data_IF_388233782900
#
_entry.id   IF_388233782900
#
_cell.length_a   1.000
_cell.length_b   1.000
_cell.length_c   1.000
_cell.angle_alpha   90.00
_cell.angle_beta   90.00
_cell.angle_gamma   90.00
#
_symmetry.space_group_name_H-M   'P 1'
#
loop_
_entity.id
_entity.type
_entity.pdbx_description
1 polymer ?
#
# COMPACT_ATOMS: atom_id res chain seq x y z
N UNK A 1 22.84 16.75 -2.13
CA UNK A 1 21.47 17.05 -1.68
C UNK A 1 20.91 17.20 -3.41
N UNK A 2 19.50 16.08 -3.35
CA UNK A 2 18.94 16.84 -4.85
C UNK A 2 18.03 18.33 -4.66
N UNK A 3 17.64 19.15 -5.53
CA UNK A 3 17.24 20.54 -4.56
C UNK A 3 15.81 19.65 -4.50
N UNK A 4 14.98 20.59 -3.79
CA UNK A 4 13.78 20.20 -3.35
C UNK A 4 12.82 19.95 -4.14
N UNK A 5 12.90 21.06 -5.34
CA UNK A 5 11.99 20.60 -7.05
C UNK A 5 12.72 18.75 -7.24
N UNK A 6 13.71 18.42 -7.12
CA UNK A 6 13.97 16.95 -8.05
C UNK A 6 13.21 16.22 -7.10
N UNK A 7 13.40 16.03 -5.74
CA UNK A 7 12.33 15.38 -4.66
C UNK A 7 10.79 15.42 -4.70
N UNK A 8 10.52 16.46 -4.52
CA UNK A 8 9.00 16.65 -4.91
C UNK A 8 8.63 16.13 -6.48
N UNK A 9 9.32 16.15 -7.46
CA UNK A 9 8.78 15.33 -8.84
C UNK A 9 8.88 13.71 -8.40
N UNK A 10 9.87 13.46 -8.15
CA UNK A 10 10.00 12.10 -7.68
C UNK A 10 8.79 11.43 -6.91
N UNK A 11 8.62 12.30 -5.65
CA UNK A 11 6.64 12.34 -5.09
C UNK A 11 5.86 12.32 -6.03
N UNK A 12 5.85 13.03 -6.68
CA UNK A 12 4.51 13.44 -7.62
C UNK A 12 4.66 12.02 -8.78
N UNK A 13 5.79 11.50 -9.32
CA UNK A 13 5.93 10.27 -10.06
C UNK A 13 5.48 9.19 -9.29
N UNK A 14 5.87 8.78 -8.32
CA UNK A 14 5.78 7.72 -7.25
C UNK A 14 4.12 7.75 -7.12
N UNK A 15 3.54 9.40 -7.06
CA UNK A 15 1.62 9.61 -6.43
C UNK A 15 1.08 8.97 -7.77
N UNK A 16 1.57 9.53 -9.03
CA UNK A 16 0.50 9.58 -10.59
C UNK A 16 0.80 7.54 -10.52
N UNK A 17 1.84 6.97 -10.53
CA UNK A 17 2.34 5.56 -10.31
C UNK A 17 1.25 4.87 -9.59
N UNK A 18 0.93 4.87 -8.29
CA UNK A 18 0.25 4.52 -7.95
C UNK A 18 -1.57 4.61 -7.90
N UNK A 19 -1.68 5.81 -8.38
CA UNK A 19 -2.97 6.13 -8.91
C UNK A 19 -3.27 5.48 -10.26
N UNK A 20 -2.39 5.59 -10.91
CA UNK A 20 -2.34 4.77 -12.16
C UNK A 20 -2.79 3.40 -12.13
N UNK A 21 -1.80 2.52 -10.75
CA UNK A 21 -2.32 0.68 -10.77
C UNK A 21 -3.41 0.62 -10.40
N UNK A 22 -4.03 1.81 -9.16
CA UNK A 22 -5.36 1.70 -8.30
C UNK A 22 -6.33 2.08 -9.19
N UNK A 23 -6.27 2.65 -10.45
CA UNK A 23 -7.46 3.13 -11.18
C UNK A 23 -6.97 1.32 -12.26
N UNK A 24 -6.45 0.84 -12.50
CA UNK A 24 -5.91 -0.25 -13.17
C UNK A 24 -6.43 -1.74 -12.49
N UNK A 25 -6.68 -1.43 -11.26
CA UNK A 25 -6.54 -2.46 -9.49
C UNK A 25 -8.10 -2.81 -10.02
N UNK A 26 -9.33 -1.38 -10.45
CA UNK A 26 -10.53 -1.50 -10.86
C UNK A 26 -10.89 -2.58 -12.19
N UNK A 27 -10.37 -2.85 -12.71
CA UNK A 27 -11.16 -3.67 -14.09
C UNK A 27 -10.29 -5.49 -13.38
N UNK A 28 -9.87 -5.52 -12.27
CA UNK A 28 -9.19 -6.56 -11.84
C UNK A 28 -9.51 -6.51 -10.17
N UNK A 29 -10.85 -7.25 -10.18
CA UNK A 29 -11.12 -7.64 -8.60
C UNK A 29 -11.05 -8.91 -8.14
N UNK A 30 -10.15 -9.66 -7.41
CA UNK A 30 -9.66 -11.07 -6.97
C UNK A 30 -11.58 -11.79 -6.34
N UNK A 31 -12.01 -10.72 -6.00
CA UNK A 31 -13.34 -11.38 -5.87
C UNK A 31 -14.35 -10.13 -5.99
N UNK A 32 -15.77 -10.48 -7.19
CA UNK A 32 -16.47 -9.59 -7.83
C UNK A 32 -17.54 -9.61 -6.47
N UNK A 33 -18.13 -8.06 -6.25
CA UNK A 33 -19.06 -7.73 -4.97
C UNK A 33 -18.74 -7.60 -3.96
N UNK A 34 -17.74 -7.89 -3.27
CA UNK A 34 -16.86 -7.61 -1.60
C UNK A 34 -16.47 -6.76 -1.63
N UNK A 35 -16.35 -5.29 -1.61
CA UNK A 35 -15.96 -4.16 -1.09
C UNK A 35 -15.01 -4.48 -0.89
N UNK A 36 -13.62 -3.89 -0.93
CA UNK A 36 -12.37 -3.97 -0.27
C UNK A 36 -11.02 -4.98 -0.65
N UNK A 37 -11.69 -5.65 -1.26
CA UNK A 37 -10.81 -6.77 -1.62
C UNK A 37 -10.02 -6.56 -2.92
N UNK A 38 -8.58 -6.44 -3.04
CA UNK A 38 -8.19 -5.59 -4.58
C UNK A 38 -6.09 -6.65 -4.31
N UNK A 39 -5.93 -6.08 -5.42
CA UNK A 39 -4.63 -7.28 -5.63
C UNK A 39 -3.72 -6.29 -4.73
N UNK A 40 -3.65 -5.18 -4.46
CA UNK A 40 -2.77 -4.90 -3.49
C UNK A 40 -1.53 -3.49 -4.42
N UNK A 41 -1.82 -3.67 -6.07
CA UNK A 41 -0.98 -3.20 -6.74
C UNK A 41 -0.50 -1.79 -6.39
N UNK A 42 -1.35 -0.54 -5.93
CA UNK A 42 -1.20 0.29 -5.81
C UNK A 42 -0.60 0.51 -4.47
N UNK A 43 -0.05 -0.57 -3.24
CA UNK A 43 0.80 -0.82 -2.46
C UNK A 43 2.49 -0.82 -2.41
N UNK A 44 2.75 -1.30 -4.11
CA UNK A 44 3.52 -1.56 -4.32
C UNK A 44 4.72 -0.50 -4.33
N UNK A 45 3.86 0.67 -4.62
CA UNK A 45 4.39 1.93 -5.01
C UNK A 45 4.89 2.47 -3.30
N UNK A 46 3.92 2.32 -2.14
CA UNK A 46 4.29 3.36 -0.51
C UNK A 46 5.36 2.46 -0.42
N UNK A 47 5.36 0.80 -0.41
CA UNK A 47 6.66 -0.16 -0.13
C UNK A 47 7.88 0.42 -1.04
N UNK A 48 7.75 1.03 -2.02
CA UNK A 48 9.50 0.95 -2.71
C UNK A 48 9.47 2.53 -2.47
N UNK A 49 8.51 3.28 -2.09
CA UNK A 49 8.46 4.98 -1.57
C UNK A 49 9.38 4.77 0.00
N UNK A 50 9.10 3.77 0.83
CA UNK A 50 9.74 3.71 2.11
C UNK A 50 11.53 3.35 1.90
N UNK A 51 11.76 3.18 0.54
CA UNK A 51 13.21 2.61 0.36
C UNK A 51 14.13 3.94 -0.72
N UNK A 52 13.64 5.25 -0.84
CA UNK A 52 14.05 6.03 -1.32
C UNK A 52 13.51 7.50 -0.76
N UNK A 53 12.56 7.66 0.03
CA UNK A 53 11.82 8.67 0.98
C UNK A 53 11.83 8.02 2.39
N UNK A 54 11.92 9.29 3.26
CA UNK A 54 11.81 9.24 4.39
C UNK A 54 10.98 9.23 4.59
N UNK A 55 9.79 8.71 5.82
CA UNK A 55 8.77 7.88 6.32
C UNK A 55 7.47 9.16 6.53
N UNK A 56 8.09 10.07 6.72
CA UNK A 56 6.98 11.61 6.49
C UNK A 56 6.53 11.99 5.32
N UNK A 57 7.42 11.67 4.26
CA UNK A 57 6.86 11.98 2.37
C UNK A 57 6.43 10.88 2.22
N UNK A 58 6.25 9.20 2.69
CA UNK A 58 5.88 8.19 2.60
C UNK A 58 4.72 8.54 3.26
N UNK A 59 3.96 8.80 4.05
CA UNK A 59 2.94 9.07 4.62
C UNK A 59 2.14 10.34 4.01
N UNK A 60 3.11 11.66 3.65
CA UNK A 60 2.24 12.36 2.78
C UNK A 60 1.61 11.95 1.55
N UNK A 61 2.76 10.46 1.12
CA UNK A 61 2.39 9.91 -0.55
C UNK A 61 1.25 9.23 -0.08
N UNK A 62 1.38 8.61 0.81
CA UNK A 62 -0.17 7.73 1.17
C UNK A 62 -1.72 8.69 1.03
N UNK A 63 -1.32 9.37 2.02
CA UNK A 63 -2.61 10.45 2.32
C UNK A 63 -2.99 10.89 0.92
N UNK A 64 -2.13 11.54 0.57
CA UNK A 64 -2.38 12.14 -1.67
C UNK A 64 -3.17 11.02 -1.67
N UNK A 65 -2.56 9.62 -2.06
CA UNK A 65 -2.78 8.71 -2.82
C UNK A 65 -4.53 8.48 -2.74
N UNK A 66 -4.51 7.88 -1.10
CA UNK A 66 -5.55 7.74 -0.85
C UNK A 66 -6.61 9.10 -0.97
N UNK A 67 -7.02 10.10 -0.96
CA UNK A 67 -7.44 11.45 -1.28
C UNK A 67 -8.08 11.31 -2.75
N UNK A 68 -6.60 11.37 -3.12
CA UNK A 68 -7.20 11.64 -5.17
C UNK A 68 -7.58 10.25 -5.31
N UNK A 69 -6.97 9.31 -5.23
CA UNK A 69 -7.67 8.09 -5.41
C UNK A 69 -9.58 7.80 -4.93
N UNK A 70 -9.95 8.34 -4.03
CA UNK A 70 -11.14 8.37 -3.46
C UNK A 70 -11.88 9.80 -4.36
N UNK A 71 -11.54 10.81 -4.84
CA UNK A 71 -11.97 11.21 -5.84
C UNK A 71 -12.42 11.40 -7.00
N UNK A 72 -11.29 10.51 -7.99
CA UNK A 72 -11.25 10.63 -9.14
C UNK A 72 -11.23 9.29 -9.71
N UNK A 73 -10.93 7.94 -8.86
CA UNK A 73 -11.10 6.59 -8.82
C UNK A 73 -12.27 5.89 -8.26
N UNK A 74 -11.93 5.71 -7.14
CA UNK A 74 -13.07 4.61 -6.35
C UNK A 74 -13.83 5.04 -5.47
N UNK A 75 -15.16 4.75 -5.08
CA UNK A 75 -15.88 5.31 -5.27
C UNK A 75 -15.98 5.95 -3.19
N UNK A 76 -16.78 6.42 -2.48
CA UNK A 76 -17.26 6.81 -1.20
C UNK A 76 -16.47 5.53 -0.34
N UNK A 77 -17.35 4.32 0.15
CA UNK A 77 -16.99 3.88 0.57
C UNK A 77 -15.57 2.73 0.96
N UNK A 78 -14.79 2.83 -0.43
CA UNK A 78 -13.20 2.56 -0.63
C UNK A 78 -12.55 3.90 0.02
N UNK A 79 -12.81 4.55 0.67
CA UNK A 79 -12.15 5.86 1.14
C UNK A 79 -11.86 5.15 2.73
N UNK A 80 -12.91 4.78 2.88
CA UNK A 80 -12.78 4.00 4.63
C UNK A 80 -12.19 2.95 4.71
N UNK A 81 -12.12 1.99 4.10
CA UNK A 81 -11.38 1.01 3.68
C UNK A 81 -9.90 1.10 3.32
N UNK A 82 -9.65 2.04 2.31
CA UNK A 82 -8.11 2.26 1.98
C UNK A 82 -7.34 3.26 3.28
N UNK A 83 -8.35 4.52 3.85
CA UNK A 83 -7.68 5.23 4.81
C UNK A 83 -7.37 4.04 5.98
N UNK A 84 -8.32 3.51 6.86
CA UNK A 84 -8.13 2.78 7.74
C UNK A 84 -6.52 1.61 7.78
N UNK A 85 -7.03 1.11 6.62
CA UNK A 85 -6.13 -0.10 6.23
C UNK A 85 -4.78 0.20 5.86
N UNK A 86 -5.07 1.73 5.41
CA UNK A 86 -3.86 2.25 4.74
C UNK A 86 -3.16 2.79 5.73
N UNK A 87 -3.18 3.76 6.83
CA UNK A 87 -2.74 4.07 7.68
C UNK A 87 -2.42 3.07 8.90
N UNK A 88 -3.19 2.02 9.03
CA UNK A 88 -2.82 0.78 9.35
C UNK A 88 -1.44 -0.12 9.48
N UNK A 89 -1.44 -0.26 8.09
CA UNK A 89 -0.19 -0.63 7.45
C UNK A 89 1.24 -0.07 7.15
N UNK A 90 0.64 1.68 7.10
CA UNK A 90 2.13 2.52 7.29
C UNK A 90 2.66 2.34 9.02
N UNK A 91 1.23 2.63 9.72
CA UNK A 91 2.08 3.06 11.16
C UNK A 91 2.73 1.79 11.40
N UNK A 92 2.25 0.77 11.15
CA UNK A 92 3.31 -0.95 11.41
C UNK A 92 4.43 -0.80 10.79
N UNK A 93 4.60 -0.15 9.21
CA UNK A 93 5.99 -0.71 8.35
C UNK A 93 6.63 0.31 8.63
N UNK A 94 6.26 2.03 9.49
CA UNK A 94 7.26 2.83 9.57
C UNK A 94 7.46 2.22 10.91
N UNK A 95 7.03 1.75 11.66
CA UNK A 95 7.62 1.49 13.01
C UNK A 95 8.36 0.40 12.79
N UNK A 96 8.36 -0.56 12.12
CA UNK A 96 9.37 -1.47 12.19
C UNK A 96 10.72 -1.78 11.26
N UNK A 97 10.03 -0.97 9.94
CA UNK A 97 11.35 -0.38 8.87
C UNK A 97 12.78 -0.35 9.81
N UNK A 98 12.70 0.47 10.89
CA UNK A 98 14.39 1.05 11.33
C UNK A 98 14.81 -0.16 12.02
N UNK A 99 14.05 -0.89 12.67
CA UNK A 99 14.62 -2.36 13.03
C UNK A 99 14.86 -3.49 12.01
N UNK A 100 14.28 -3.48 10.81
CA UNK A 100 14.70 -4.22 10.02
C UNK A 100 15.85 -4.32 8.71
N UNK A 101 17.02 -5.17 9.46
CA UNK A 101 18.15 -5.55 8.48
C UNK A 101 17.79 -5.05 7.14
N UNK A 102 18.52 -3.77 6.40
CA UNK A 102 18.62 -4.15 5.06
C UNK A 102 18.01 -5.06 3.79
N UNK A 103 18.87 -6.49 4.70
CA UNK A 103 18.71 -8.09 3.67
C UNK A 103 17.58 -8.58 4.23
N UNK A 104 16.68 -8.58 5.97
CA UNK A 104 15.27 -8.84 5.87
C UNK A 104 14.33 -7.96 4.86
N UNK A 105 14.40 -8.26 3.57
CA UNK A 105 13.34 -8.39 3.01
C UNK A 105 12.36 -7.45 2.71
N UNK A 106 12.28 -7.16 1.76
CA UNK A 106 11.16 -6.29 1.08
C UNK A 106 9.47 -7.46 1.61
N UNK A 107 9.71 -8.25 1.56
CA UNK A 107 8.58 -9.64 1.58
C UNK A 107 7.87 -9.60 2.94
N UNK A 108 9.35 -9.21 4.21
CA UNK A 108 8.59 -9.07 5.25
C UNK A 108 7.94 -7.62 5.86
N UNK A 109 8.23 -6.56 5.26
CA UNK A 109 7.79 -5.55 5.28
C UNK A 109 6.34 -5.30 4.24
N UNK A 110 6.44 -6.25 3.32
CA UNK A 110 4.71 -6.18 2.38
C UNK A 110 4.07 -7.23 3.01
N UNK A 111 4.35 -7.91 3.74
CA UNK A 111 3.64 -9.46 4.68
C UNK A 111 2.94 -8.63 5.80
N UNK A 112 3.69 -7.75 6.45
CA UNK A 112 3.29 -7.06 7.56
C UNK A 112 2.52 -5.95 7.37
N UNK A 113 3.18 -5.46 6.51
CA UNK A 113 1.80 -4.36 5.38
C UNK A 113 0.60 -4.95 4.70
N UNK A 114 0.56 -5.86 4.40
CA UNK A 114 -0.79 -6.50 3.26
C UNK A 114 -1.81 -7.23 4.75
N UNK A 115 -1.08 -7.72 5.76
CA UNK A 115 -1.52 -8.37 6.94
C UNK A 115 -2.28 -7.56 7.89
N UNK A 116 -1.68 -6.30 8.06
CA UNK A 116 -2.59 -4.87 8.99
C UNK A 116 -2.96 -4.33 8.28
N UNK A 117 -3.49 -4.00 6.76
CA UNK A 117 -3.70 -3.50 5.71
C UNK A 117 -5.35 -4.34 5.80
N UNK A 118 -5.50 -5.84 5.94
CA UNK A 118 -6.35 -6.64 5.78
C UNK A 118 -7.06 -6.32 6.83
N UNK A 119 -6.43 -6.43 8.52
CA UNK A 119 -6.86 -6.08 9.77
C UNK A 119 -8.07 -4.90 9.60
N UNK A 120 -7.16 -4.11 9.13
CA UNK A 120 -7.72 -2.27 8.97
C UNK A 120 -9.03 -2.51 8.07
N UNK A 121 -8.99 -3.29 7.09
CA UNK A 121 -10.07 -3.07 6.05
C UNK A 121 -11.09 -3.97 6.89
N UNK A 122 -11.01 -5.19 7.84
CA UNK A 122 -11.91 -5.78 8.64
C UNK A 122 -12.92 -5.14 9.36
N UNK A 123 -11.56 -4.03 10.38
CA UNK A 123 -12.52 -3.01 10.89
C UNK A 123 -13.59 -2.48 10.78
N UNK A 124 -12.97 -1.76 9.06
CA UNK A 124 -13.91 -1.12 8.52
C UNK A 124 -15.21 -1.86 8.12
N UNK A 125 -14.84 -2.61 7.53
CA UNK A 125 -16.42 -3.99 6.95
C UNK A 125 -16.90 -4.23 8.54
N UNK A 126 -16.57 -4.73 9.57
CA UNK A 126 -17.24 -5.10 10.59
C UNK A 126 -18.20 -3.86 11.11
N UNK A 127 -17.74 -2.57 10.95
CA UNK A 127 -18.65 -1.29 11.64
C UNK A 127 -19.78 -0.79 10.06
N UNK A 128 -19.29 -1.39 8.98
CA UNK A 128 -20.62 -0.92 8.42
C UNK A 128 -21.65 -2.45 8.12
N UNK A 129 -21.26 -3.36 8.29
CA UNK A 129 -22.08 -4.51 8.77
C UNK A 129 -22.78 -4.67 9.83
N UNK A 130 -22.14 -3.83 11.11
CA UNK A 130 -22.93 -3.84 12.27
C UNK A 130 -22.66 -4.87 12.70
N UNK A 131 -21.80 -6.15 12.03
CA UNK A 131 -21.91 -6.93 13.14
C UNK A 131 -20.40 -7.90 12.76
N UNK A 132 -19.50 -7.91 13.60
CA UNK A 132 -18.33 -8.47 13.89
C UNK A 132 -17.90 -9.95 13.64
N UNK A 133 -19.24 -10.53 13.98
CA UNK A 133 -19.59 -12.45 13.64
C UNK A 133 -19.25 -12.29 12.24
N UNK A 134 -20.36 -11.44 11.19
CA UNK A 134 -20.49 -11.99 9.65
C UNK A 134 -18.85 -11.34 9.24
N UNK A 135 -18.27 -10.15 9.46
CA UNK A 135 -17.10 -9.85 9.25
C UNK A 135 -15.77 -11.12 9.55
N UNK A 136 -15.56 -11.40 10.59
CA UNK A 136 -14.52 -12.25 11.16
C UNK A 136 -14.70 -13.71 9.97
N UNK A 137 -16.09 -14.08 9.39
CA UNK A 137 -16.18 -15.32 8.92
C UNK A 137 -15.56 -14.15 7.48
N UNK A 138 -16.15 -13.54 6.81
CA UNK A 138 -14.71 -13.43 5.97
C UNK A 138 -13.16 -12.72 6.24
N UNK A 139 -12.92 -12.88 7.15
CA UNK A 139 -11.32 -12.48 7.71
C UNK A 139 -10.25 -13.53 7.00
N UNK A 140 -10.83 -14.61 7.17
CA UNK A 140 -9.45 -15.83 6.18
C UNK A 140 -9.39 -15.96 4.64
N UNK A 141 -10.59 -15.08 4.10
CA UNK A 141 -10.17 -14.92 2.87
C UNK A 141 -9.63 -13.54 2.69
N UNK A 142 -9.47 -12.70 3.33
CA UNK A 142 -9.27 -11.29 3.19
C UNK A 142 -7.35 -11.56 3.74
N UNK A 143 -7.23 -12.38 5.02
CA UNK A 143 -5.64 -12.79 4.91
C UNK A 143 -5.33 -13.45 3.83
N UNK A 144 -5.93 -14.66 3.37
CA UNK A 144 -5.27 -15.14 2.27
C UNK A 144 -5.32 -14.48 0.88
N UNK A 145 -6.28 -13.97 0.66
CA UNK A 145 -5.73 -12.62 -0.57
C UNK A 145 -4.76 -11.91 -0.24
N UNK A 146 -4.78 -11.46 0.59
CA UNK A 146 -3.48 -10.31 1.52
C UNK A 146 -2.10 -10.73 1.42
N UNK A 147 -2.19 -12.29 1.41
CA UNK A 147 -0.68 -12.98 2.01
C UNK A 147 -0.21 -13.14 0.06
N UNK A 148 -1.07 -13.68 -0.45
CA UNK A 148 -0.50 -13.76 -1.73
C UNK A 148 -0.41 -12.72 -2.57
N UNK A 149 -1.57 -11.36 -2.48
CA UNK A 149 -1.22 -10.28 -2.97
C UNK A 149 0.18 -9.59 -2.11
N UNK A 150 0.50 -9.52 -1.21
CA UNK A 150 1.66 -9.57 -0.27
C UNK A 150 3.26 -9.85 -0.98
N UNK A 151 3.34 -10.95 -1.65
CA UNK A 151 4.19 -11.47 -1.79
C UNK A 151 3.93 -11.57 -3.23
N UNK A 152 3.47 -11.42 -4.15
CA UNK A 152 2.84 -10.72 -5.36
C UNK A 152 4.14 -9.51 -5.47
N UNK A 153 3.72 -8.46 -4.60
CA UNK A 153 3.82 -7.08 -4.34
C UNK A 153 5.14 -6.97 -3.88
N UNK A 154 5.84 -8.14 -2.82
CA UNK A 154 7.09 -7.87 -2.40
C UNK A 154 7.98 -8.71 -3.96
N UNK A 155 7.60 -9.39 -4.61
CA UNK A 155 8.41 -9.97 -5.22
C UNK A 155 8.58 -8.52 -6.75
N UNK A 156 7.46 -8.22 -6.91
CA UNK A 156 7.52 -7.03 -8.11
C UNK A 156 8.18 -5.78 -7.52
N UNK A 157 8.11 -5.40 -6.16
CA UNK A 157 9.06 -4.57 -5.56
C UNK A 157 10.29 -4.56 -5.68
N UNK A 158 10.69 -6.06 -5.45
CA UNK A 158 12.06 -6.43 -5.38
C UNK A 158 12.79 -6.15 -6.61
N UNK A 159 12.19 -6.67 -7.72
CA UNK A 159 12.83 -6.38 -9.04
C UNK A 159 12.75 -4.79 -9.52
N UNK A 160 11.92 -4.02 -9.25
CA UNK A 160 11.80 -2.81 -9.34
C UNK A 160 12.79 -1.63 -8.18
N UNK A 161 13.12 -2.09 -7.44
CA UNK A 161 14.05 -1.23 -6.63
C UNK A 161 15.56 -1.97 -7.09
N UNK A 162 15.69 -3.09 -7.05
CA UNK A 162 16.86 -3.53 -8.11
C UNK A 162 17.40 -2.70 -9.32
N UNK A 163 16.39 -2.72 -10.51
CA UNK A 163 16.33 -2.07 -11.41
C UNK A 163 16.52 -0.61 -11.24
N UNK A 164 16.23 0.07 -10.26
CA UNK A 164 16.12 1.35 -10.04
C UNK A 164 17.47 1.85 -9.25
N UNK A 165 18.14 0.76 -8.43
CA UNK A 165 19.38 1.15 -7.68
C UNK A 165 20.12 0.89 -8.93
N UNK A 166 20.40 0.40 -10.04
CA UNK A 166 21.19 0.43 -11.22
C UNK A 166 21.02 1.35 -11.90
N UNK A 167 20.08 2.35 -11.59
CA UNK A 167 20.08 3.69 -12.55
C UNK A 167 19.70 4.93 -11.77
N UNK A 168 19.12 4.63 -10.45
CA UNK A 168 19.20 5.79 -9.82
C UNK A 168 20.03 6.20 -8.49
N UNK A 169 21.22 6.45 -8.93
CA UNK A 169 22.52 6.98 -7.57
C UNK A 169 21.83 8.62 -7.35
N UNK A 170 20.73 8.65 -6.71
CA UNK A 170 20.37 9.92 -6.13
C UNK A 170 21.39 9.96 -4.70
N UNK A 171 22.13 10.63 -5.17
CA UNK A 171 23.60 10.72 -4.06
C UNK A 171 23.52 10.90 -3.05
N UNK A 172 23.68 9.96 -2.16
CA UNK A 172 24.20 10.12 -1.16
C UNK A 172 25.76 10.56 -0.99
#
# INVERSE_FOLDING_TARGET
MASSTKKLSYLALFLSLGLVLNFAERFYSIVPGIPGIKFGLSNIIILIAFHYFSRREVGLLLISRILLSSFFVSSFSSFFYSLVGGLFSYFIMALLYPHLNVKFSLYGLSLLGAFFHNTGQLLVLAYFLKSFRIALAYYPLLIWAGTVSGLATAFIGLKITRSLSLGFKVGS
#
